data_IF_923223029466
#
_entry.id   IF_923223029466
#
_cell.length_a   1.000
_cell.length_b   1.000
_cell.length_c   1.000
_cell.angle_alpha   90.00
_cell.angle_beta   90.00
_cell.angle_gamma   90.00
#
_symmetry.space_group_name_H-M   'P 1'
#
loop_
_entity.id
_entity.type
_entity.pdbx_description
1 polymer ?
#
# COMPACT_ATOMS: atom_id res chain seq x y z
N UNK A 1 -4.47 -9.36 26.05
CA UNK A 1 -5.16 -8.60 24.51
C UNK A 1 -3.50 -8.53 23.56
N UNK A 2 -2.72 -7.65 23.80
CA UNK A 2 -1.44 -7.81 22.34
C UNK A 2 -1.18 -9.01 22.48
N UNK A 3 -0.54 -9.58 23.79
CA UNK A 3 -0.18 -11.35 23.58
C UNK A 3 -1.07 -12.20 22.98
N UNK A 4 -2.43 -11.93 23.22
CA UNK A 4 -3.01 -13.21 22.78
C UNK A 4 -3.10 -12.97 21.69
N UNK A 5 -3.25 -11.68 20.92
CA UNK A 5 -3.01 -11.50 19.27
C UNK A 5 -2.21 -11.97 18.37
N UNK A 6 -1.16 -11.37 19.04
CA UNK A 6 0.45 -11.88 18.71
C UNK A 6 0.69 -13.50 18.58
N UNK A 7 0.37 -13.99 19.89
CA UNK A 7 0.71 -15.83 19.57
C UNK A 7 -0.19 -16.04 18.59
N UNK A 8 -1.79 -15.65 18.81
CA UNK A 8 -2.70 -16.39 17.67
C UNK A 8 -2.13 -16.37 16.37
N UNK A 9 -1.73 -14.83 15.95
CA UNK A 9 -1.03 -14.68 14.42
C UNK A 9 0.09 -15.33 14.07
N UNK A 10 0.76 -15.97 15.42
CA UNK A 10 1.75 -16.74 14.32
C UNK A 10 1.47 -18.27 14.75
N UNK A 11 0.54 -18.43 16.05
CA UNK A 11 -0.05 -20.17 16.19
C UNK A 11 -1.12 -20.72 15.24
N UNK A 12 -1.67 -19.86 15.04
CA UNK A 12 -3.30 -20.37 14.12
C UNK A 12 -3.21 -20.24 12.96
N UNK A 13 -3.04 -21.22 11.77
CA UNK A 13 -3.39 -20.98 10.16
C UNK A 13 -4.68 -20.45 9.94
N UNK A 14 -5.70 -19.92 10.96
CA UNK A 14 -6.73 -19.64 10.88
C UNK A 14 -7.07 -19.06 12.33
N UNK A 15 -7.29 -17.60 12.23
CA UNK A 15 -7.47 -16.72 13.13
C UNK A 15 -8.91 -16.51 13.06
N UNK A 16 -9.46 -16.61 14.37
CA UNK A 16 -10.91 -15.91 14.38
C UNK A 16 -10.86 -15.66 15.98
N UNK A 17 -12.49 -15.18 16.68
CA UNK A 17 -12.32 -14.77 17.97
C UNK A 17 -12.57 -16.13 18.97
N UNK A 18 -12.86 -17.24 17.93
CA UNK A 18 -12.92 -18.41 18.51
C UNK A 18 -11.65 -18.99 18.93
N UNK A 19 -11.09 -19.00 18.06
CA UNK A 19 -9.89 -19.59 18.12
C UNK A 19 -8.93 -18.61 19.16
N UNK A 20 -9.48 -16.92 19.36
CA UNK A 20 -8.66 -16.72 20.29
C UNK A 20 -9.08 -17.08 21.75
N UNK A 21 -10.51 -17.43 21.73
CA UNK A 21 -10.81 -17.74 23.45
C UNK A 21 -10.40 -19.38 23.40
N UNK A 22 -10.18 -20.48 22.66
CA UNK A 22 -9.36 -21.27 22.78
C UNK A 22 -8.34 -21.15 23.34
N UNK A 23 -7.61 -20.57 22.29
CA UNK A 23 -6.07 -20.37 23.19
C UNK A 23 -5.99 -19.56 24.56
N UNK A 24 -6.67 -18.65 24.60
CA UNK A 24 -6.42 -18.40 25.83
C UNK A 24 -6.95 -18.93 26.92
N UNK A 25 -8.00 -19.94 26.97
CA UNK A 25 -8.31 -20.53 27.73
C UNK A 25 -7.21 -21.63 27.91
N UNK A 26 -6.31 -22.32 27.09
CA UNK A 26 -5.39 -23.26 27.03
C UNK A 26 -4.73 -23.31 28.39
N UNK A 27 -4.04 -24.32 28.70
CA UNK A 27 -3.27 -24.03 29.90
C UNK A 27 -1.61 -24.08 29.39
N UNK A 28 -1.42 -24.36 28.13
CA UNK A 28 -0.25 -23.97 27.34
C UNK A 28 -0.59 -21.81 27.37
N UNK A 29 -1.16 -21.41 27.02
CA UNK A 29 -1.13 -20.39 26.95
C UNK A 29 -1.30 -19.72 28.02
N UNK A 30 -1.52 -19.90 29.03
CA UNK A 30 -1.38 -19.15 30.87
C UNK A 30 -0.42 -19.65 30.75
N UNK A 31 0.56 -20.60 30.63
CA UNK A 31 1.58 -21.07 31.35
C UNK A 31 2.96 -20.16 30.91
N UNK A 32 2.68 -20.22 29.55
CA UNK A 32 3.83 -19.32 28.98
C UNK A 32 3.56 -17.61 29.33
N UNK A 33 2.41 -17.40 29.64
CA UNK A 33 2.26 -15.69 29.97
C UNK A 33 1.63 -15.78 31.47
N UNK A 34 1.86 -16.46 32.68
CA UNK A 34 1.93 -16.59 33.84
C UNK A 34 0.68 -16.33 34.64
N UNK A 35 -0.86 -16.56 33.55
CA UNK A 35 -1.96 -16.33 34.06
C UNK A 35 -2.19 -17.37 35.14
N UNK A 36 -3.47 -17.20 35.52
CA UNK A 36 -4.27 -18.22 36.64
C UNK A 36 -4.97 -19.30 35.93
N UNK A 37 -5.08 -20.58 36.36
CA UNK A 37 -5.67 -21.38 35.35
C UNK A 37 -7.40 -21.21 35.75
N UNK A 38 -7.81 -20.43 36.56
CA UNK A 38 -8.93 -20.01 36.82
C UNK A 38 -9.55 -19.19 35.52
N UNK A 39 -8.76 -18.06 35.15
CA UNK A 39 -9.05 -17.01 34.28
C UNK A 39 -9.03 -17.67 33.10
N UNK A 40 -10.67 -16.86 32.61
CA UNK A 40 -11.47 -17.70 31.42
C UNK A 40 -11.80 -16.57 30.70
N UNK A 41 -11.49 -16.69 29.15
CA UNK A 41 -12.35 -15.47 28.29
C UNK A 41 -13.53 -16.11 27.54
N UNK A 42 -14.36 -15.21 27.42
CA UNK A 42 -15.42 -15.57 26.15
C UNK A 42 -14.81 -15.24 24.91
N UNK A 43 -15.35 -15.21 23.61
CA UNK A 43 -15.48 -14.86 22.30
C UNK A 43 -16.28 -13.84 22.08
N UNK A 44 -17.27 -13.55 23.40
CA UNK A 44 -18.35 -12.20 23.41
C UNK A 44 -17.22 -10.95 23.97
N UNK A 45 -16.35 -11.36 25.18
CA UNK A 45 -15.75 -10.25 25.82
C UNK A 45 -14.82 -10.12 24.62
N UNK A 46 -13.99 -10.75 23.83
CA UNK A 46 -13.40 -10.78 22.90
C UNK A 46 -13.38 -9.41 22.03
N UNK A 47 -15.25 -9.80 21.47
CA UNK A 47 -15.56 -8.86 20.90
C UNK A 47 -15.58 -7.25 21.17
N UNK A 48 -16.49 -7.66 22.35
CA UNK A 48 -16.67 -6.40 23.13
C UNK A 48 -15.34 -5.43 22.71
N UNK A 49 -14.37 -5.95 23.93
CA UNK A 49 -13.10 -5.45 24.17
C UNK A 49 -12.26 -5.24 22.65
N UNK A 50 -12.41 -5.64 21.16
CA UNK A 50 -11.48 -5.29 20.42
C UNK A 50 -12.83 -3.96 19.31
N UNK A 51 -14.11 -3.72 19.96
CA UNK A 51 -14.66 -2.76 19.69
C UNK A 51 -14.41 -1.22 20.26
N UNK A 52 -13.57 -1.66 21.38
CA UNK A 52 -13.59 -0.39 22.53
C UNK A 52 -12.51 -0.14 23.01
N UNK A 53 -11.57 -1.52 22.62
CA UNK A 53 -9.78 -0.56 22.69
C UNK A 53 -9.28 0.19 21.79
N UNK A 54 -8.19 1.12 22.41
CA UNK A 54 -7.86 2.23 21.57
C UNK A 54 -7.33 1.89 20.34
N UNK A 55 -6.74 1.50 19.22
CA UNK A 55 -6.59 1.58 18.12
C UNK A 55 -4.98 1.88 17.81
N UNK A 56 -5.19 3.54 18.72
CA UNK A 56 -3.73 4.17 18.53
C UNK A 56 -2.56 3.20 19.32
N UNK A 57 -2.81 2.77 20.43
CA UNK A 57 -1.83 2.11 21.24
C UNK A 57 -1.57 1.02 20.29
N UNK A 58 -1.72 0.55 20.02
CA UNK A 58 -1.13 -0.91 18.67
C UNK A 58 -0.37 -0.20 17.38
N UNK A 59 -1.16 0.63 16.97
CA UNK A 59 -0.43 1.93 16.04
C UNK A 59 1.09 2.60 16.17
N UNK A 60 0.88 3.05 17.89
CA UNK A 60 2.57 3.60 18.49
C UNK A 60 3.64 2.68 18.52
N UNK A 61 3.30 1.28 19.21
CA UNK A 61 4.05 0.39 18.95
C UNK A 61 4.35 0.03 17.44
N UNK A 62 3.73 -0.13 16.68
CA UNK A 62 3.89 -0.46 15.24
C UNK A 62 4.50 0.49 14.14
N UNK A 63 4.72 1.55 15.00
CA UNK A 63 5.54 3.38 14.65
C UNK A 63 6.56 3.27 15.28
N UNK A 64 6.84 3.03 16.37
CA UNK A 64 8.14 2.86 17.38
C UNK A 64 9.34 1.25 16.75
N UNK A 65 7.91 0.50 16.54
CA UNK A 65 8.66 -0.57 16.21
C UNK A 65 9.54 -0.14 14.47
N UNK A 66 9.11 0.03 13.37
CA UNK A 66 8.97 0.76 12.34
C UNK A 66 10.40 1.63 12.65
N UNK A 67 10.38 2.64 13.06
CA UNK A 67 11.63 3.83 13.52
C UNK A 67 12.70 2.83 14.02
N UNK A 68 12.44 1.99 15.25
CA UNK A 68 13.86 1.14 15.68
C UNK A 68 14.72 0.82 14.65
N UNK A 69 13.82 -0.28 13.57
CA UNK A 69 14.31 -1.34 12.99
C UNK A 69 14.57 -0.75 11.36
N UNK A 70 14.04 0.45 11.25
CA UNK A 70 14.62 0.45 9.73
C UNK A 70 15.63 1.36 9.87
N UNK A 71 16.11 2.14 10.99
CA UNK A 71 17.60 2.29 11.36
C UNK A 71 18.66 1.07 11.31
N UNK A 72 18.56 0.01 11.51
CA UNK A 72 19.14 -1.37 11.01
C UNK A 72 19.73 -2.10 9.95
N UNK A 73 18.72 -1.24 8.64
CA UNK A 73 19.00 -1.47 7.19
C UNK A 73 19.76 -0.17 7.16
N UNK A 74 20.77 -0.55 6.04
CA UNK A 74 21.62 0.47 5.41
C UNK A 74 20.86 1.40 4.62
N UNK A 75 21.42 2.32 3.94
CA UNK A 75 21.04 2.95 3.32
C UNK A 75 21.35 2.61 1.77
N UNK A 76 22.44 1.89 1.49
CA UNK A 76 22.82 0.87 0.18
C UNK A 76 21.73 -0.39 -0.20
N UNK A 77 21.23 -0.41 1.01
CA UNK A 77 19.91 -1.67 0.71
C UNK A 77 19.06 -1.17 0.08
N UNK A 78 18.77 0.17 0.62
CA UNK A 78 17.70 0.78 0.17
C UNK A 78 17.91 1.66 -1.20
N UNK A 79 17.64 1.67 -2.17
CA UNK A 79 18.44 2.24 -3.35
C UNK A 79 18.47 3.92 -2.88
N UNK A 80 19.33 4.20 -3.70
CA UNK A 80 19.92 5.75 -3.81
C UNK A 80 19.08 6.91 -3.66
N UNK A 81 17.63 6.51 -3.84
CA UNK A 81 16.66 6.87 -3.81
C UNK A 81 15.63 7.01 -2.85
N UNK A 82 15.10 6.06 -1.74
CA UNK A 82 14.61 5.79 -0.99
C UNK A 82 12.89 5.16 -1.88
N UNK A 83 12.57 4.27 -2.41
CA UNK A 83 11.49 4.22 -2.99
C UNK A 83 10.74 3.60 -2.39
N UNK A 84 9.31 4.01 -2.07
CA UNK A 84 8.38 3.74 -1.20
C UNK A 84 7.11 2.92 -2.56
N UNK A 85 6.72 1.93 -2.48
CA UNK A 85 5.78 1.26 -3.00
C UNK A 85 4.56 1.61 -2.65
N UNK A 86 3.47 1.53 -3.32
CA UNK A 86 2.28 1.67 -2.47
C UNK A 86 1.00 1.12 -3.32
N UNK A 87 0.60 0.34 -2.35
CA UNK A 87 -0.83 -0.50 -2.97
C UNK A 87 -1.72 -0.62 -2.53
N UNK A 88 -3.09 -0.82 -2.86
CA UNK A 88 -4.19 -1.66 -2.12
C UNK A 88 -4.36 -2.95 -2.50
N UNK A 89 -4.99 -3.31 -1.10
CA UNK A 89 -5.77 -4.94 -1.06
C UNK A 89 -7.09 -4.36 -0.46
N UNK A 90 -8.13 -5.87 -1.23
CA UNK A 90 -9.20 -5.80 -0.49
C UNK A 90 -9.64 -7.18 -0.02
N UNK A 91 -10.32 -6.99 1.53
CA UNK A 91 -10.88 -7.80 1.94
C UNK A 91 -12.46 -8.23 1.71
N UNK A 92 -12.87 -9.06 1.27
CA UNK A 92 -14.48 -9.92 0.42
C UNK A 92 -14.97 -10.54 1.21
N UNK A 93 -14.18 -11.80 1.92
CA UNK A 93 -14.97 -13.02 2.19
C UNK A 93 -15.81 -13.45 3.52
N UNK A 94 -15.01 -12.33 4.24
CA UNK A 94 -15.69 -12.35 5.69
C UNK A 94 -16.78 -11.42 5.85
N UNK A 95 -17.21 -10.65 4.78
CA UNK A 95 -17.75 -9.00 5.01
C UNK A 95 -19.03 -9.40 5.06
N UNK A 96 -20.12 -10.08 4.88
CA UNK A 96 -21.09 -10.18 4.25
C UNK A 96 -22.25 -9.80 5.79
N UNK A 97 -21.21 -9.62 7.02
CA UNK A 97 -21.89 -8.62 8.33
C UNK A 97 -21.05 -8.09 8.73
N UNK A 98 -20.64 -7.16 7.80
CA UNK A 98 -19.76 -5.54 8.20
C UNK A 98 -20.65 -4.52 8.30
N UNK A 99 -20.89 -3.83 9.81
CA UNK A 99 -21.72 -2.40 10.05
C UNK A 99 -21.63 -1.36 8.59
N UNK A 100 -20.05 -1.28 8.41
CA UNK A 100 -19.79 -0.38 8.03
C UNK A 100 -18.85 -0.86 6.30
N UNK A 101 -18.89 -0.74 5.05
CA UNK A 101 -17.76 -0.78 4.07
C UNK A 101 -18.16 -0.64 2.67
N UNK A 102 -17.42 -0.72 2.20
CA UNK A 102 -17.37 -0.24 0.50
C UNK A 102 -18.02 -1.24 -0.02
N UNK A 103 -19.28 -0.40 -0.55
CA UNK A 103 -20.75 -1.76 -1.12
C UNK A 103 -20.81 -1.28 -2.83
N UNK A 104 -20.08 -2.68 -3.32
CA UNK A 104 -20.17 -3.00 -5.13
C UNK A 104 -21.61 -3.01 -5.70
N UNK A 105 -22.46 -3.16 -4.73
CA UNK A 105 -23.49 -3.93 -5.39
C UNK A 105 -23.40 -5.46 -5.64
N UNK A 106 -22.83 -6.04 -5.19
CA UNK A 106 -22.49 -7.17 -5.48
C UNK A 106 -23.05 -8.02 -4.09
N UNK A 107 -23.73 -7.39 -3.29
CA UNK A 107 -24.59 -7.87 -1.70
C UNK A 107 -23.49 -7.93 -0.84
N UNK A 108 -21.86 -7.49 -1.21
CA UNK A 108 -20.72 -7.83 -0.32
C UNK A 108 -20.07 -6.61 -0.19
N UNK A 109 -20.09 -6.03 1.13
CA UNK A 109 -19.08 -5.10 1.60
C UNK A 109 -17.80 -5.57 1.89
N UNK A 110 -16.59 -4.42 1.47
CA UNK A 110 -15.15 -4.65 1.55
C UNK A 110 -14.39 -3.57 2.16
N UNK A 111 -13.45 -4.11 2.57
CA UNK A 111 -12.81 -3.39 3.41
C UNK A 111 -11.41 -3.28 2.48
N UNK A 112 -10.97 -2.04 2.26
CA UNK A 112 -9.66 -1.36 1.80
C UNK A 112 -8.19 -1.03 2.40
N UNK A 113 -7.35 -1.92 1.97
CA UNK A 113 -6.02 -1.53 2.66
C UNK A 113 -5.10 -1.01 1.62
N UNK A 114 -4.68 -0.12 2.14
CA UNK A 114 -3.37 0.66 1.81
C UNK A 114 -2.57 0.81 2.02
N UNK A 115 -1.48 -0.08 1.83
CA UNK A 115 0.02 -0.12 2.59
C UNK A 115 0.72 0.58 1.40
N UNK A 116 1.97 1.06 2.11
CA UNK A 116 3.12 1.91 1.65
C UNK A 116 4.12 0.93 2.28
N UNK A 117 5.39 0.10 1.40
CA UNK A 117 6.78 -0.51 1.52
C UNK A 117 7.51 0.10 0.76
N UNK A 118 8.45 -0.10 2.22
CA UNK A 118 10.35 0.27 1.53
C UNK A 118 10.83 -0.41 0.88
N UNK A 119 10.45 -2.00 0.87
CA UNK A 119 11.37 -3.30 0.25
C UNK A 119 11.25 -3.91 1.17
N UNK A 120 11.48 -3.45 2.42
CA UNK A 120 12.14 -4.14 3.49
C UNK A 120 11.11 -4.55 5.10
N UNK A 121 9.97 -2.98 5.19
CA UNK A 121 9.43 -2.89 5.72
C UNK A 121 7.97 -2.56 5.78
N UNK A 122 7.05 -2.94 5.86
CA UNK A 122 5.48 -1.81 5.45
C UNK A 122 5.44 -0.90 6.81
N UNK A 123 6.04 0.49 5.74
CA UNK A 123 6.33 1.92 6.40
C UNK A 123 4.72 2.78 6.78
N UNK A 124 3.64 2.29 5.86
CA UNK A 124 2.38 2.76 6.61
C UNK A 124 1.02 1.75 6.06
N UNK A 125 0.03 2.08 6.66
CA UNK A 125 -1.39 0.99 6.46
C UNK A 125 -2.41 2.23 6.67
N UNK A 126 -3.31 2.29 5.65
CA UNK A 126 -4.52 2.79 6.23
C UNK A 126 -5.87 2.13 6.09
N UNK A 127 -6.67 2.34 6.66
CA UNK A 127 -7.69 1.01 6.70
C UNK A 127 -9.47 1.95 6.03
N UNK A 128 -9.68 1.79 5.03
CA UNK A 128 -11.01 2.01 4.43
C UNK A 128 -12.35 1.45 3.99
N UNK A 129 -13.10 1.94 4.87
CA UNK A 129 -14.58 1.48 4.93
C UNK A 129 -15.65 2.23 4.11
N UNK A 130 -15.17 3.26 3.87
CA UNK A 130 -16.30 4.27 2.91
C UNK A 130 -16.39 4.54 1.88
N UNK A 131 -17.55 4.33 0.97
CA UNK A 131 -17.50 4.13 -0.28
C UNK A 131 -16.80 5.04 -1.13
N UNK A 132 -16.65 6.48 -0.85
CA UNK A 132 -15.77 7.12 -1.52
C UNK A 132 -14.36 6.68 -2.20
N UNK A 133 -13.94 5.70 -0.79
CA UNK A 133 -12.73 4.70 -1.67
C UNK A 133 -13.03 3.65 -2.23
N UNK A 134 -13.30 3.60 -2.86
CA UNK A 134 -14.06 2.11 -3.48
C UNK A 134 -12.67 2.56 -5.11
N UNK A 135 -12.74 3.86 -5.51
CA UNK A 135 -11.85 3.77 -6.26
C UNK A 135 -10.23 3.79 -5.30
N UNK A 136 -9.20 3.64 -6.23
CA UNK A 136 -8.12 3.31 -5.90
C UNK A 136 -7.51 4.67 -6.23
N UNK A 137 -7.86 5.77 -7.01
CA UNK A 137 -7.32 7.35 -7.07
C UNK A 137 -7.33 7.70 -5.78
N UNK A 138 -8.75 7.55 -4.72
CA UNK A 138 -8.57 8.43 -3.84
C UNK A 138 -8.29 7.40 -2.53
N UNK A 139 -8.28 6.14 -2.48
CA UNK A 139 -7.29 5.21 -1.64
C UNK A 139 -6.05 5.66 -1.36
N UNK A 140 -5.41 5.51 -2.23
CA UNK A 140 -3.99 5.45 -2.37
C UNK A 140 -3.90 7.35 -2.01
N UNK A 141 -4.45 8.57 -3.04
CA UNK A 141 -4.20 9.66 -2.11
C UNK A 141 -3.85 10.15 -0.93
N UNK A 142 -5.05 9.41 -0.39
CA UNK A 142 -5.01 9.83 0.96
C UNK A 142 -3.97 8.80 1.81
N UNK A 143 -3.97 7.82 1.95
CA UNK A 143 -2.64 6.98 2.15
C UNK A 143 -1.68 7.71 2.12
N UNK A 144 -1.25 8.21 0.86
CA UNK A 144 0.18 8.60 0.65
C UNK A 144 0.02 10.08 1.40
N UNK A 145 -0.75 10.74 1.19
CA UNK A 145 -0.98 12.17 2.17
C UNK A 145 -0.82 12.25 3.67
N UNK A 146 -1.29 10.81 4.28
CA UNK A 146 -1.14 10.10 5.37
C UNK A 146 -0.08 10.52 5.90
N UNK A 147 1.10 9.91 5.16
CA UNK A 147 2.27 9.17 5.68
C UNK A 147 3.10 10.42 5.68
N UNK A 148 3.04 11.19 4.18
CA UNK A 148 3.85 12.31 4.37
C UNK A 148 3.88 13.40 5.42
N UNK A 149 2.68 13.08 5.95
CA UNK A 149 2.39 14.38 6.80
C UNK A 149 3.30 13.92 8.22
N UNK A 150 3.86 12.73 8.24
CA UNK A 150 4.59 11.88 9.39
C UNK A 150 6.26 12.22 8.80
N UNK A 151 6.58 12.01 8.17
CA UNK A 151 8.23 12.61 7.94
C UNK A 151 8.03 13.66 6.93
N UNK A 152 9.24 14.64 8.02
CA UNK A 152 9.58 15.88 8.03
C UNK A 152 10.70 16.48 6.89
N UNK A 153 10.97 15.24 6.04
CA UNK A 153 12.03 15.29 4.89
C UNK A 153 12.03 14.39 3.95
N UNK A 154 10.88 14.72 2.98
CA UNK A 154 10.23 14.39 1.95
C UNK A 154 11.57 14.21 0.80
N UNK A 155 12.45 12.67 0.81
CA UNK A 155 12.99 12.35 -0.20
C UNK A 155 12.71 11.05 -1.15
N UNK A 156 11.44 10.16 -0.67
CA UNK A 156 10.89 9.17 -1.28
C UNK A 156 10.76 9.59 -2.57
N UNK A 157 10.60 8.60 -3.23
CA UNK A 157 9.70 8.28 -4.29
C UNK A 157 8.97 7.11 -4.27
N UNK A 158 7.61 8.04 -4.38
CA UNK A 158 6.15 6.51 -4.61
C UNK A 158 6.28 5.94 -5.97
N UNK A 159 6.58 4.74 -5.85
CA UNK A 159 6.10 3.76 -6.98
C UNK A 159 4.84 3.29 -6.69
N UNK A 160 3.77 3.61 -7.62
CA UNK A 160 2.27 3.66 -7.89
C UNK A 160 2.08 2.83 -9.07
N UNK A 161 1.08 1.85 -9.22
CA UNK A 161 0.51 1.10 -10.62
C UNK A 161 -0.34 2.39 -11.37
N UNK A 162 -1.11 1.65 -12.25
CA UNK A 162 -2.18 1.99 -13.04
C UNK A 162 -3.53 2.02 -12.09
N UNK A 163 -3.42 2.36 -10.77
CA UNK A 163 -4.19 2.07 -9.87
C UNK A 163 -4.60 4.13 -9.63
N UNK A 164 -3.61 4.66 -9.75
CA UNK A 164 -4.06 6.09 -9.53
C UNK A 164 -3.41 7.08 -11.24
N UNK A 165 -4.77 7.73 -11.81
CA UNK A 165 -4.49 7.75 -12.59
C UNK A 165 -5.12 9.30 -12.37
N UNK A 166 -5.31 10.27 -11.49
CA UNK A 166 -6.13 11.51 -11.54
C UNK A 166 -5.11 12.51 -11.46
N UNK A 167 -4.56 13.70 -12.72
CA UNK A 167 -3.99 14.15 -12.85
C UNK A 167 -4.33 15.47 -11.85
N UNK A 168 -5.43 15.68 -11.37
CA UNK A 168 -5.35 16.23 -9.77
C UNK A 168 -4.59 16.16 -8.54
N UNK A 169 -4.70 14.14 -8.45
CA UNK A 169 -3.88 14.32 -7.46
C UNK A 169 -2.51 14.10 -7.60
N UNK A 170 -1.76 14.08 -8.95
CA UNK A 170 -0.76 14.57 -9.60
C UNK A 170 0.01 15.71 -9.39
N UNK A 171 -1.01 16.55 -10.05
CA UNK A 171 -0.54 17.87 -8.93
C UNK A 171 -0.41 18.44 -7.64
N UNK A 172 -1.34 17.65 -7.08
CA UNK A 172 -1.44 18.16 -5.46
C UNK A 172 0.34 17.42 -4.79
N UNK A 173 -0.12 16.36 -5.32
CA UNK A 173 1.69 15.44 -5.21
C UNK A 173 2.45 16.37 -5.29
N UNK A 174 2.89 16.89 -6.56
CA UNK A 174 4.20 18.25 -7.08
C UNK A 174 3.83 19.66 -6.17
N UNK A 175 2.72 19.91 -5.27
CA UNK A 175 2.42 21.22 -5.00
C UNK A 175 3.12 20.80 -3.07
N UNK A 176 3.48 19.73 -2.73
CA UNK A 176 3.47 19.10 -1.92
C UNK A 176 5.06 18.70 -1.62
N UNK A 177 5.44 18.61 -2.98
CA UNK A 177 6.89 18.37 -3.37
C UNK A 177 7.42 16.59 -3.03
N UNK A 178 6.23 16.12 -3.10
CA UNK A 178 6.11 14.38 -3.48
C UNK A 178 6.61 13.89 -4.46
N UNK A 179 7.38 13.19 -4.41
CA UNK A 179 8.00 12.77 -5.57
C UNK A 179 7.78 11.48 -5.74
N UNK A 180 7.14 10.83 -7.66
CA UNK A 180 6.23 10.15 -7.66
C UNK A 180 6.93 9.28 -9.30
N UNK A 181 6.57 7.82 -9.22
CA UNK A 181 6.43 7.30 -10.32
C UNK A 181 5.35 6.17 -10.65
N UNK A 182 4.26 6.53 -11.49
CA UNK A 182 3.18 6.39 -11.32
C UNK A 182 3.25 6.00 -12.84
N UNK A 183 2.52 4.87 -12.78
CA UNK A 183 2.60 3.54 -13.92
C UNK A 183 0.87 4.41 -14.79
N UNK A 184 0.91 5.06 -15.86
CA UNK A 184 -0.33 5.41 -16.17
C UNK A 184 -0.91 4.51 -17.59
N UNK A 185 -2.08 4.78 -17.81
CA UNK A 185 -3.00 3.73 -18.35
C UNK A 185 -2.52 4.41 -19.73
N UNK A 186 -1.83 3.24 -21.28
CA UNK A 186 -2.12 3.58 -22.42
C UNK A 186 -3.15 5.01 -23.08
N UNK A 187 -2.27 5.51 -24.15
CA UNK A 187 -3.38 6.38 -24.80
C UNK A 187 -3.81 7.70 -23.88
N UNK A 188 -3.37 8.10 -23.21
CA UNK A 188 -3.58 8.94 -21.91
C UNK A 188 -3.41 10.16 -22.96
N UNK A 189 -4.60 11.24 -22.71
CA UNK A 189 -4.16 12.63 -23.38
C UNK A 189 -3.24 13.35 -22.61
N UNK A 190 -2.30 14.14 -23.58
CA UNK A 190 -1.44 14.99 -22.80
C UNK A 190 -0.92 16.08 -24.30
N UNK A 191 -0.44 17.23 -24.18
CA UNK A 191 0.08 17.92 -24.20
C UNK A 191 1.55 18.00 -23.96
N UNK A 192 2.47 17.79 -25.28
CA UNK A 192 4.17 18.01 -25.18
C UNK A 192 4.41 19.28 -25.16
N UNK A 193 5.40 19.24 -24.40
CA UNK A 193 5.97 20.85 -24.48
C UNK A 193 7.49 20.91 -24.95
N UNK A 194 8.21 19.44 -24.60
CA UNK A 194 9.47 19.47 -24.66
C UNK A 194 10.13 17.96 -25.03
N UNK A 195 10.68 17.56 -25.85
CA UNK A 195 11.20 16.08 -26.06
C UNK A 195 12.63 15.71 -25.16
N UNK A 196 13.14 14.87 -24.96
CA UNK A 196 14.19 14.57 -24.39
C UNK A 196 14.86 13.74 -25.33
N UNK A 197 14.13 12.92 -25.96
CA UNK A 197 14.90 12.02 -26.95
C UNK A 197 15.58 12.52 -27.92
N UNK A 198 16.63 12.26 -28.34
CA UNK A 198 17.61 12.79 -29.45
C UNK A 198 16.85 11.82 -30.76
N UNK A 199 17.13 12.59 -32.14
CA UNK A 199 15.93 11.45 -32.79
C UNK A 199 17.03 10.28 -33.83
N UNK A 200 18.19 11.16 -33.12
CA UNK A 200 19.38 10.25 -33.76
C UNK A 200 20.25 8.62 -32.83
N UNK A 201 19.09 8.81 -31.52
CA UNK A 201 20.18 8.04 -30.89
C UNK A 201 19.02 7.39 -29.73
N UNK A 202 18.54 6.15 -30.60
CA UNK A 202 16.93 5.68 -29.68
C UNK A 202 17.62 4.92 -28.47
N UNK A 203 17.54 5.52 -27.34
CA UNK A 203 18.24 4.94 -26.10
C UNK A 203 17.95 3.74 -25.79
N UNK A 204 18.28 2.86 -26.00
CA UNK A 204 17.93 1.41 -25.57
C UNK A 204 18.69 0.47 -24.47
N UNK A 205 18.19 -0.26 -23.69
CA UNK A 205 19.22 -1.45 -22.53
C UNK A 205 18.55 -2.81 -23.12
N UNK A 206 19.00 -3.99 -22.97
CA UNK A 206 18.47 -5.32 -22.72
C UNK A 206 17.57 -5.25 -23.95
N UNK A 207 16.48 -5.66 -23.64
CA UNK A 207 15.20 -5.62 -24.55
C UNK A 207 13.95 -4.56 -24.45
N UNK A 208 14.70 -3.48 -23.91
CA UNK A 208 13.84 -2.24 -23.45
C UNK A 208 13.93 -0.87 -24.87
N UNK A 209 13.55 -0.11 -25.05
CA UNK A 209 13.68 0.42 -26.19
C UNK A 209 12.58 1.57 -26.00
N UNK A 210 13.21 2.73 -25.62
CA UNK A 210 12.66 4.60 -24.97
C UNK A 210 11.73 4.79 -26.51
N UNK A 211 10.37 4.97 -26.06
CA UNK A 211 9.38 5.49 -27.47
C UNK A 211 9.48 6.73 -26.82
N UNK A 212 9.13 7.15 -25.83
CA UNK A 212 8.88 8.71 -26.09
C UNK A 212 9.38 8.88 -24.45
N UNK A 213 10.37 9.77 -24.44
CA UNK A 213 10.88 10.79 -23.47
C UNK A 213 10.29 12.20 -22.91
N UNK A 214 9.74 12.61 -22.49
CA UNK A 214 9.13 14.09 -23.35
C UNK A 214 8.50 14.76 -21.77
N UNK A 215 8.55 16.23 -21.47
CA UNK A 215 8.21 17.09 -20.81
C UNK A 215 6.54 17.02 -20.94
N UNK A 216 5.65 17.27 -20.76
CA UNK A 216 4.42 17.16 -20.79
C UNK A 216 3.40 18.07 -20.10
N UNK A 217 2.38 18.51 -20.60
CA UNK A 217 0.75 18.90 -19.47
C UNK A 217 -0.19 17.93 -20.16
N UNK A 218 -0.64 17.78 -18.25
CA UNK A 218 -1.81 16.41 -18.50
C UNK A 218 -2.99 17.04 -18.72
N UNK A 219 -4.20 16.50 -19.12
CA UNK A 219 -5.52 16.73 -18.93
C UNK A 219 -5.90 16.71 -17.68
N UNK A 220 -6.87 17.17 -17.22
CA UNK A 220 -8.07 16.97 -15.91
C UNK A 220 -9.65 17.57 -16.72
N UNK A 221 -10.62 17.08 -15.90
CA UNK A 221 -11.78 16.83 -16.27
C UNK A 221 -12.48 18.18 -14.79
N UNK A 222 -12.85 19.33 -15.08
CA UNK A 222 -13.59 20.23 -14.63
C UNK A 222 -14.92 19.56 -14.59
N UNK A 223 -15.51 19.78 -13.19
CA UNK A 223 -16.98 19.93 -13.31
C UNK A 223 -17.80 21.12 -13.66
N UNK A 224 -18.80 21.07 -14.44
CA UNK A 224 -19.00 22.27 -15.01
C UNK A 224 -20.91 21.84 -14.45
N UNK A 225 -21.55 22.99 -14.12
CA UNK A 225 -22.93 22.64 -13.82
C UNK A 225 -23.27 22.88 -15.47
N UNK A 226 -24.58 22.57 -15.17
CA UNK A 226 -25.65 23.02 -16.93
C UNK A 226 -26.46 23.61 -16.48
N UNK A 227 -27.19 24.52 -16.87
CA UNK A 227 -28.67 25.22 -16.56
C UNK A 227 -29.68 24.14 -16.09
N UNK A 228 -29.31 23.26 -16.24
CA UNK A 228 -30.96 21.90 -15.40
C UNK A 228 -29.97 21.39 -14.74
N UNK A 229 -28.89 21.60 -13.71
CA UNK A 229 -28.07 21.14 -12.65
C UNK A 229 -27.40 19.89 -12.89
N UNK A 230 -27.07 19.29 -14.08
CA UNK A 230 -26.35 18.30 -14.06
C UNK A 230 -25.01 18.78 -14.45
N UNK A 231 -24.33 17.72 -13.84
CA UNK A 231 -22.81 17.81 -14.20
C UNK A 231 -21.62 17.32 -15.35
N UNK A 232 -21.36 18.25 -15.95
CA UNK A 232 -19.92 17.98 -17.36
C UNK A 232 -19.46 17.92 -16.70
N UNK A 233 -18.53 17.32 -16.99
CA UNK A 233 -16.89 17.42 -17.23
C UNK A 233 -15.80 18.18 -18.63
N UNK A 234 -15.52 19.50 -18.30
CA UNK A 234 -14.83 19.89 -19.42
C UNK A 234 -13.56 19.55 -19.44
N UNK A 235 -12.80 19.33 -20.27
CA UNK A 235 -11.14 18.90 -19.83
C UNK A 235 -10.73 20.15 -20.05
N UNK A 236 -9.52 20.51 -19.40
CA UNK A 236 -8.78 21.77 -19.10
C UNK A 236 -6.97 21.09 -18.86
N UNK A 237 -6.53 21.83 -18.87
CA UNK A 237 -4.80 21.26 -19.36
C UNK A 237 -4.54 21.76 -17.60
N UNK A 238 -3.75 21.00 -16.69
CA UNK A 238 -2.59 21.16 -15.69
C UNK A 238 -2.10 22.04 -15.65
N UNK A 239 -1.74 23.35 -15.47
CA UNK A 239 -0.19 24.06 -15.77
C UNK A 239 0.96 23.26 -15.24
N UNK A 240 0.75 22.57 -13.84
CA UNK A 240 2.10 21.60 -14.24
C UNK A 240 2.57 20.34 -14.96
N UNK A 241 4.10 20.69 -15.01
CA UNK A 241 4.58 19.96 -15.95
C UNK A 241 4.94 18.96 -15.52
N UNK A 242 4.76 17.64 -16.07
CA UNK A 242 5.31 16.58 -15.80
C UNK A 242 6.26 15.48 -16.44
N UNK A 243 6.81 14.84 -16.65
CA UNK A 243 7.65 13.67 -17.30
C UNK A 243 7.03 12.56 -17.79
N UNK A 244 6.48 12.58 -18.89
CA UNK A 244 6.17 11.02 -19.41
C UNK A 244 7.06 10.24 -20.54
N UNK A 245 7.39 9.25 -19.74
CA UNK A 245 8.10 8.06 -20.26
C UNK A 245 7.93 6.64 -20.61
N UNK A 246 7.69 6.41 -22.53
CA UNK A 246 7.07 5.58 -22.62
C UNK A 246 8.22 4.24 -23.23
N UNK A 247 8.06 3.40 -22.85
CA UNK A 247 9.33 2.16 -23.28
C UNK A 247 8.38 0.37 -23.37
N UNK A 248 8.91 0.35 -24.67
CA UNK A 248 8.47 -0.91 -25.09
C UNK A 248 9.43 -1.92 -25.17
N UNK A 249 8.87 -3.09 -24.80
CA UNK A 249 9.72 -4.40 -24.32
C UNK A 249 9.62 -5.15 -26.07
N UNK A 250 10.63 -4.83 -26.75
CA UNK A 250 11.07 -5.75 -28.22
C UNK A 250 10.57 -7.01 -27.99
N UNK A 251 10.43 -7.94 -27.46
CA UNK A 251 10.16 -9.07 -27.33
C UNK A 251 8.45 -9.02 -27.20
N UNK A 252 8.11 -8.72 -26.35
CA UNK A 252 6.43 -8.67 -26.40
C UNK A 252 5.68 -7.71 -27.21
N UNK A 253 6.50 -6.96 -27.68
CA UNK A 253 5.83 -5.51 -27.89
C UNK A 253 4.60 -4.93 -27.08
N UNK A 254 4.97 -4.97 -25.70
CA UNK A 254 4.44 -4.19 -24.66
C UNK A 254 5.02 -3.18 -24.29
N UNK A 255 3.91 -1.75 -24.58
CA UNK A 255 4.28 -0.65 -23.82
C UNK A 255 4.01 -0.47 -22.09
N UNK A 256 5.04 0.44 -21.76
CA UNK A 256 4.63 0.73 -20.31
C UNK A 256 5.08 2.26 -20.80
N UNK A 257 3.59 3.26 -19.89
CA UNK A 257 3.72 4.64 -19.99
C UNK A 257 3.60 4.64 -18.55
N UNK A 258 5.11 5.57 -18.35
CA UNK A 258 5.17 6.31 -16.82
C UNK A 258 5.03 8.16 -16.92
N UNK A 259 4.37 8.36 -15.68
CA UNK A 259 4.05 9.94 -15.21
C UNK A 259 4.75 9.98 -14.18
N UNK A 260 6.08 10.96 -13.89
CA UNK A 260 6.47 11.45 -12.88
C UNK A 260 6.59 12.84 -13.16
N UNK A 261 7.54 13.09 -11.59
CA UNK A 261 7.20 14.82 -11.42
C UNK A 261 9.12 14.57 -11.40
N UNK A 262 10.07 13.27 -11.42
CA UNK A 262 11.35 13.37 -10.89
C UNK A 262 12.00 13.76 -12.84
N UNK A 263 12.90 14.67 -12.97
CA UNK A 263 13.26 14.56 -14.21
C UNK A 263 15.16 14.29 -14.23
N UNK A 264 15.25 14.12 -13.01
CA UNK A 264 17.12 13.82 -12.77
C UNK A 264 16.88 12.14 -12.97
N UNK A 265 16.22 11.34 -13.43
CA UNK A 265 16.37 10.23 -13.03
C UNK A 265 16.58 9.57 -14.84
N UNK A 266 17.43 8.96 -15.15
CA UNK A 266 17.59 8.41 -16.43
C UNK A 266 15.69 7.40 -16.69
N UNK A 267 15.63 7.23 -18.32
CA UNK A 267 14.76 6.27 -18.83
C UNK A 267 14.64 4.92 -17.84
N UNK A 268 16.30 4.50 -18.00
CA UNK A 268 16.38 3.12 -17.24
C UNK A 268 15.92 2.64 -16.08
N UNK A 269 16.69 3.92 -15.05
CA UNK A 269 16.27 4.43 -13.57
C UNK A 269 14.84 4.16 -13.26
N UNK A 270 13.82 4.85 -14.07
CA UNK A 270 12.64 5.01 -13.81
C UNK A 270 12.07 4.03 -14.45
N UNK A 271 12.50 2.92 -15.15
CA UNK A 271 11.77 1.47 -15.51
C UNK A 271 12.37 0.67 -14.69
N UNK A 272 13.46 0.92 -13.93
CA UNK A 272 14.19 -0.06 -12.99
C UNK A 272 13.46 0.10 -11.52
N UNK A 273 12.66 1.00 -11.43
CA UNK A 273 12.59 1.45 -9.81
C UNK A 273 10.88 1.03 -9.57
N UNK A 274 10.30 1.20 -11.10
CA UNK A 274 8.81 0.93 -11.28
C UNK A 274 9.19 -1.00 -11.25
N UNK A 275 9.87 -1.49 -11.51
CA UNK A 275 10.03 -3.00 -11.68
C UNK A 275 10.09 -3.11 -9.92
N UNK A 276 10.53 -2.90 -8.92
CA UNK A 276 10.71 -3.03 -7.89
C UNK A 276 8.87 -2.95 -7.14
N UNK A 277 8.17 -2.17 -7.82
CA UNK A 277 6.63 -2.22 -7.53
C UNK A 277 6.17 -3.39 -6.97
N UNK A 278 7.32 -5.04 -7.59
CA UNK A 278 6.71 -6.39 -7.60
C UNK A 278 6.98 -7.13 -6.26
N UNK A 279 7.82 -6.01 -5.40
CA UNK A 279 8.18 -6.20 -4.21
C UNK A 279 6.47 -6.61 -2.99
N UNK A 280 6.10 -4.98 -3.06
CA UNK A 280 4.30 -5.10 -2.49
C UNK A 280 3.29 -5.98 -2.94
N UNK A 281 3.67 -6.82 -4.19
CA UNK A 281 2.34 -7.87 -4.37
C UNK A 281 3.17 -8.72 -3.57
N UNK A 282 4.07 -9.42 -3.67
CA UNK A 282 5.05 -10.20 -2.96
C UNK A 282 4.81 -10.50 -1.54
N UNK A 283 4.79 -8.72 -0.96
CA UNK A 283 4.39 -8.81 0.60
C UNK A 283 3.14 -8.87 0.60
N UNK A 284 2.06 -8.63 -0.47
CA UNK A 284 1.04 -8.85 0.01
C UNK A 284 0.27 -10.32 0.59
N UNK A 285 1.22 -11.05 -0.60
CA UNK A 285 0.97 -12.49 -1.04
C UNK A 285 1.47 -13.59 0.44
N UNK A 286 2.32 -12.81 1.18
CA UNK A 286 2.90 -13.27 2.23
C UNK A 286 1.87 -12.61 3.55
N UNK A 287 1.26 -11.29 3.77
CA UNK A 287 0.86 -11.22 4.03
C UNK A 287 -0.90 -12.01 4.66
N UNK A 288 -1.32 -12.01 3.40
CA UNK A 288 -2.54 -12.62 3.25
C UNK A 288 -2.05 -14.42 3.28
N UNK A 289 -1.53 -15.47 2.81
CA UNK A 289 -1.04 -16.42 3.60
C UNK A 289 -0.44 -17.06 4.56
N UNK A 290 0.28 -16.20 4.73
CA UNK A 290 1.48 -16.60 6.54
C UNK A 290 0.57 -16.14 7.40
N UNK A 291 -0.20 -14.41 7.80
CA UNK A 291 -0.35 -14.06 8.21
C UNK A 291 -2.23 -13.43 8.70
N UNK A 292 -3.08 -14.51 7.32
CA UNK A 292 -4.18 -14.25 7.63
C UNK A 292 -5.18 -13.18 7.15
N UNK A 293 -4.22 -12.34 6.68
CA UNK A 293 -5.25 -10.89 6.49
C UNK A 293 -6.09 -10.79 5.60
N UNK A 294 -6.54 -11.84 4.89
CA UNK A 294 -7.57 -12.34 4.12
C UNK A 294 -9.08 -12.65 4.72
N UNK A 295 -8.69 -12.81 6.37
CA UNK A 295 -9.99 -12.98 6.90
C UNK A 295 -9.84 -12.25 8.13
N UNK A 296 -11.15 -11.47 8.51
CA UNK A 296 -11.40 -10.60 9.22
C UNK A 296 -12.09 -11.34 10.59
N UNK A 297 -10.93 -10.98 11.47
CA UNK A 297 -11.17 -11.23 13.16
C UNK A 297 -12.46 -10.35 13.67
N UNK A 298 -12.19 -9.29 13.31
CA UNK A 298 -13.33 -8.25 13.83
C UNK A 298 -14.36 -7.63 12.76
N UNK A 299 -15.77 -7.23 12.80
CA UNK A 299 -16.52 -6.89 12.01
C UNK A 299 -16.83 -4.90 12.13
N UNK A 300 -16.40 -4.73 12.76
CA UNK A 300 -16.41 -2.81 13.33
C UNK A 300 -14.90 -2.51 12.91
N UNK A 301 -15.18 -0.99 12.42
CA UNK A 301 -13.37 -0.96 11.86
C UNK A 301 -12.95 -0.84 12.95
N UNK A 302 -12.93 0.10 13.98
CA UNK A 302 -11.88 -0.40 15.46
C UNK A 302 -10.83 -1.72 15.63
N UNK A 303 -11.76 -2.63 15.24
CA UNK A 303 -11.11 -3.97 15.79
C UNK A 303 -10.57 -4.34 14.35
N UNK A 304 -10.95 -4.00 13.36
CA UNK A 304 -10.30 -4.47 11.66
C UNK A 304 -9.00 -3.62 11.94
N UNK A 305 -8.60 -2.35 12.63
CA UNK A 305 -7.49 -1.54 12.66
C UNK A 305 -6.56 -1.84 13.97
N UNK A 306 -6.72 -2.51 14.80
CA UNK A 306 -5.98 -2.96 15.82
C UNK A 306 -5.86 -4.16 15.32
N UNK A 307 -6.54 -5.06 14.65
CA UNK A 307 -6.08 -6.55 14.13
C UNK A 307 -5.40 -6.57 12.94
N UNK A 308 -4.89 -5.10 12.13
CA UNK A 308 -3.94 -4.71 11.29
C UNK A 308 -2.96 -4.19 11.85
N UNK A 309 -2.69 -3.25 12.40
CA UNK A 309 -1.68 -2.98 13.27
C UNK A 309 -1.14 -4.21 13.93
N UNK A 310 -1.62 -5.55 14.73
CA UNK A 310 -1.11 -6.46 14.45
C UNK A 310 -0.23 -7.37 14.04
N UNK A 311 -1.10 -7.73 12.79
CA UNK A 311 -0.58 -8.12 11.52
C UNK A 311 0.74 -7.55 10.94
N UNK A 312 0.91 -6.51 10.93
CA UNK A 312 2.28 -5.33 10.66
C UNK A 312 3.10 -5.71 12.09
N UNK A 313 3.10 -5.30 13.01
CA UNK A 313 4.04 -5.69 14.50
C UNK A 313 4.10 -7.45 14.10
N UNK A 314 3.74 -8.18 13.86
CA UNK A 314 3.69 -9.64 13.42
C UNK A 314 4.77 -9.44 12.25
N UNK A 315 4.89 -9.04 11.25
CA UNK A 315 5.13 -9.04 10.00
C UNK A 315 6.69 -9.02 10.24
N UNK A 316 6.47 -7.18 11.15
CA UNK A 316 7.93 -6.88 10.36
C UNK A 316 9.00 -7.60 11.89
N UNK A 317 8.01 -8.16 13.33
CA UNK A 317 9.04 -9.48 13.43
C UNK A 317 9.27 -10.60 13.54
N UNK A 318 9.01 -10.87 11.96
CA UNK A 318 8.93 -12.14 11.47
C UNK A 318 10.36 -11.69 10.31
N UNK A 319 9.96 -10.65 9.76
CA UNK A 319 11.33 -10.11 8.59
C UNK A 319 12.54 -9.68 9.35
N UNK A 320 12.80 -9.34 10.35
CA UNK A 320 13.51 -9.18 11.10
C UNK A 320 14.07 -10.24 11.67
N UNK A 321 13.22 -11.29 12.75
CA UNK A 321 13.92 -12.53 12.54
C UNK A 321 14.80 -13.47 11.27
N UNK A 322 14.10 -13.24 10.10
CA UNK A 322 14.53 -13.78 9.35
C UNK A 322 15.90 -12.98 9.07
N UNK A 323 16.14 -11.17 8.96
CA UNK A 323 17.36 -10.71 8.45
C UNK A 323 18.56 -11.20 9.65
N UNK A 324 18.22 -11.13 10.91
CA UNK A 324 19.49 -11.59 11.93
C UNK A 324 19.68 -13.17 11.97
N UNK A 325 19.07 -14.07 11.59
CA UNK A 325 19.07 -14.96 11.16
C UNK A 325 19.92 -15.42 10.02
N UNK A 326 20.21 -14.60 8.73
CA UNK A 326 20.09 -14.49 7.49
C UNK A 326 19.54 -15.72 7.13
N UNK A 327 17.71 -16.01 7.29
CA UNK A 327 17.34 -16.96 6.50
C UNK A 327 17.02 -15.86 4.84
N UNK A 328 16.88 -16.41 4.03
CA UNK A 328 16.88 -16.30 2.64
C UNK A 328 14.75 -16.80 2.34
N UNK A 329 14.66 -16.40 1.02
CA UNK A 329 13.22 -17.35 0.61
C UNK A 329 14.23 -18.53 0.07
N UNK A 330 13.74 -19.85 0.36
CA UNK A 330 13.35 -21.14 0.10
C UNK A 330 12.77 -20.79 -1.41
N UNK A 331 13.79 -20.38 -2.57
CA UNK A 331 13.32 -19.85 -3.79
C UNK A 331 12.99 -21.92 -4.46
N UNK A 332 11.36 -22.21 -4.22
CA UNK A 332 11.27 -23.06 -4.63
C UNK A 332 12.12 -23.58 -6.27
N UNK A 333 12.74 -24.79 -6.25
CA UNK A 333 13.58 -24.70 -7.36
C UNK A 333 12.44 -25.80 -8.31
#
# INVERSE_FOLDING_TARGET
>A
MFYLLLFCIFDNEKLSQRTLEDTFNSSGFKALFGLGEEEKVRRSSISERLSKIDPNYFKEIYEQMYEQFSSLYDKSEIEKYNLIRVDSTIVADTCSKLKEGIDQKSGKKLVKFSFSFDGILPSAVEVFTGQKYSTEDNALAEAILNQVKKEEHHDNIYIIDRGMQSTRTMKDFEQKCLKFIIRSKENRKFEEIESFLETENALKWDDWKVIKDSKVRLYTGKPIQNKRGNIHHREEKVETHFRLLVIKNEKTGKEFWFVTNEFELSAKEISDYYRKRWDIEVFFRFMKQELNLSHLVSLNKNGIEVMVYMTMIASMLLLIYKKVNNLGYKTAK
#
